data_IF_185502876546
#
_entry.id   IF_185502876546
#
_cell.length_a   1.000
_cell.length_b   1.000
_cell.length_c   1.000
_cell.angle_alpha   90.00
_cell.angle_beta   90.00
_cell.angle_gamma   90.00
#
_symmetry.space_group_name_H-M   'P 1'
#
loop_
_entity.id
_entity.type
_entity.pdbx_description
1 polymer ?
#
# COMPACT_ATOMS: atom_id res chain seq x y z
N UNK A 1 -21.51 2.53 18.71
CA UNK A 1 -21.34 1.00 19.04
C UNK A 1 -20.09 0.72 17.83
N UNK A 2 -20.66 0.51 16.46
CA UNK A 2 -19.61 -0.05 15.18
C UNK A 2 -18.59 0.70 15.11
N UNK A 3 -18.30 2.51 15.20
CA UNK A 3 -17.20 3.12 15.13
C UNK A 3 -16.60 3.02 16.08
N UNK A 4 -16.82 3.15 17.35
CA UNK A 4 -16.02 2.43 18.49
C UNK A 4 -15.15 1.63 18.60
N UNK A 5 -15.61 0.03 17.85
CA UNK A 5 -15.29 -0.96 17.98
C UNK A 5 -14.04 -0.79 16.45
N UNK A 6 -14.27 -0.22 15.81
CA UNK A 6 -13.38 -0.10 14.82
C UNK A 6 -11.82 0.33 15.33
N UNK A 7 -12.27 1.74 16.09
CA UNK A 7 -11.70 3.01 16.78
C UNK A 7 -10.53 1.93 18.06
N UNK A 8 -11.19 0.59 18.29
CA UNK A 8 -10.80 -0.24 19.55
C UNK A 8 -9.82 -1.14 18.97
N UNK A 9 -10.17 -1.46 17.45
CA UNK A 9 -9.27 -2.36 17.26
C UNK A 9 -7.91 -1.67 16.19
N UNK A 10 -8.48 -0.16 15.56
CA UNK A 10 -7.29 0.15 14.93
C UNK A 10 -5.94 0.48 16.40
N UNK A 11 -6.46 1.16 18.28
CA UNK A 11 -5.64 1.23 18.40
C UNK A 11 -4.42 -0.16 19.19
N UNK A 12 -4.80 -1.73 18.67
CA UNK A 12 -4.68 -1.74 19.17
C UNK A 12 -2.64 -1.95 18.55
N UNK A 13 -3.26 -1.81 17.58
CA UNK A 13 -2.00 -1.49 16.61
C UNK A 13 -0.68 -0.27 16.66
N UNK A 14 -1.01 0.84 17.87
CA UNK A 14 -0.28 1.51 18.31
C UNK A 14 0.88 1.03 18.85
N UNK A 15 1.07 -0.14 19.67
CA UNK A 15 2.68 -0.52 20.66
C UNK A 15 2.96 -1.72 19.48
N UNK A 16 2.40 -1.96 18.58
CA UNK A 16 2.63 -3.51 18.01
C UNK A 16 3.60 -2.73 16.76
N UNK A 17 4.85 -3.43 16.44
CA UNK A 17 5.36 -3.13 14.66
C UNK A 17 5.01 -4.07 14.02
N UNK A 18 4.25 -4.17 12.74
CA UNK A 18 4.27 -4.96 11.99
C UNK A 18 4.63 -5.17 10.98
N UNK A 19 4.99 -6.53 10.58
CA UNK A 19 6.23 -6.78 9.37
C UNK A 19 5.89 -5.70 8.08
N UNK A 20 4.79 -6.76 7.59
CA UNK A 20 3.74 -6.26 6.64
C UNK A 20 2.28 -6.16 6.70
N UNK A 21 2.07 -4.85 5.60
CA UNK A 21 0.53 -4.47 5.96
C UNK A 21 0.07 -4.07 4.20
N UNK A 22 -0.99 -4.53 3.88
CA UNK A 22 -1.13 -4.20 2.59
C UNK A 22 -2.89 -3.82 2.55
N UNK A 23 -2.90 -2.39 1.93
CA UNK A 23 -3.93 -1.47 2.68
C UNK A 23 -4.55 -1.52 0.67
N UNK A 24 -5.73 -1.75 0.90
CA UNK A 24 -6.94 -1.99 0.23
C UNK A 24 -8.14 -0.53 0.34
N UNK A 25 -8.41 0.23 -0.52
CA UNK A 25 -9.36 1.18 -0.54
C UNK A 25 -10.70 0.68 -0.56
N UNK A 26 -10.57 -0.60 -1.26
CA UNK A 26 -12.07 -0.80 -2.22
C UNK A 26 -11.81 -2.37 -2.57
N UNK A 27 -12.69 -3.09 -2.28
CA UNK A 27 -12.83 -4.76 -2.91
C UNK A 27 -12.00 -4.73 -4.25
N UNK A 28 -12.61 -3.69 -5.09
CA UNK A 28 -11.66 -3.51 -6.36
C UNK A 28 -10.42 -3.79 -7.01
N UNK A 29 -9.76 -3.27 -6.09
CA UNK A 29 -7.94 -3.34 -5.84
C UNK A 29 -7.48 -4.86 -5.48
N UNK A 30 -8.69 -5.56 -4.79
CA UNK A 30 -8.01 -6.96 -4.04
C UNK A 30 -7.58 -7.75 -5.52
N UNK A 31 -7.49 -7.73 -6.81
CA UNK A 31 -7.23 -8.62 -7.39
C UNK A 31 -5.90 -8.19 -7.62
N UNK A 32 -6.24 -7.30 -7.57
CA UNK A 32 -4.21 -6.29 -8.27
C UNK A 32 -2.89 -6.78 -6.76
N UNK A 33 -4.19 -6.58 -5.72
CA UNK A 33 -2.99 -6.98 -4.58
C UNK A 33 -2.29 -8.47 -4.43
N UNK A 34 -3.57 -9.11 -4.58
CA UNK A 34 -3.72 -10.61 -4.27
C UNK A 34 -2.17 -11.39 -4.36
N UNK A 35 -1.76 -11.38 -5.60
CA UNK A 35 -0.71 -12.30 -5.62
C UNK A 35 0.32 -11.99 -4.60
N UNK A 36 0.70 -10.40 -4.23
CA UNK A 36 1.64 -10.13 -3.73
C UNK A 36 1.04 -10.47 -2.14
N UNK A 37 0.07 -10.33 -1.46
CA UNK A 37 -0.38 -11.18 -0.33
C UNK A 37 0.13 -12.57 -0.14
N UNK A 38 -0.60 -13.40 -1.11
CA UNK A 38 -0.46 -14.60 -0.85
C UNK A 38 1.05 -15.16 -0.33
N UNK A 39 1.79 -14.48 -1.76
CA UNK A 39 3.36 -15.15 -1.49
C UNK A 39 3.89 -14.67 -0.39
N UNK A 40 3.63 -13.48 0.23
CA UNK A 40 3.79 -12.42 1.51
C UNK A 40 3.47 -13.68 2.79
N UNK A 41 2.16 -13.37 2.78
CA UNK A 41 1.36 -14.80 3.71
C UNK A 41 2.07 -16.13 3.86
N UNK A 42 2.44 -16.51 2.98
CA UNK A 42 3.41 -18.10 2.86
C UNK A 42 4.59 -18.06 3.46
N UNK A 43 5.10 -16.78 2.83
CA UNK A 43 6.40 -16.72 3.42
C UNK A 43 6.64 -16.19 4.84
N UNK A 44 5.62 -15.09 5.42
CA UNK A 44 5.68 -14.78 6.72
C UNK A 44 4.51 -14.96 7.78
N UNK A 45 4.04 -16.25 7.75
CA UNK A 45 2.65 -16.66 8.49
C UNK A 45 2.53 -15.63 9.86
N UNK A 46 1.33 -15.13 9.73
CA UNK A 46 0.88 -14.25 10.84
C UNK A 46 1.44 -13.24 11.01
N UNK A 47 2.57 -13.01 10.04
CA UNK A 47 3.21 -11.42 10.23
C UNK A 47 2.84 -10.38 9.00
N UNK A 48 1.58 -10.97 8.22
CA UNK A 48 0.93 -10.57 7.00
C UNK A 48 -0.45 -9.71 7.52
N UNK A 49 -0.97 -8.44 7.19
CA UNK A 49 -2.17 -7.77 7.85
C UNK A 49 -2.94 -7.50 6.07
N UNK A 50 -3.65 -7.79 6.01
CA UNK A 50 -4.67 -6.62 5.07
C UNK A 50 -5.26 -5.90 5.32
N UNK A 51 -5.53 -4.87 5.34
CA UNK A 51 -6.22 -3.77 5.83
C UNK A 51 -6.69 -2.95 4.69
N UNK A 52 -8.35 -3.00 5.26
CA UNK A 52 -9.16 -2.28 4.13
C UNK A 52 -10.46 -1.09 4.70
N UNK A 53 -10.45 -0.22 3.93
CA UNK A 53 -11.03 0.78 4.15
C UNK A 53 -12.67 0.44 3.51
N UNK A 54 -12.63 -0.74 3.06
CA UNK A 54 -14.43 -1.13 2.96
C UNK A 54 -14.60 -2.41 3.51
N UNK A 55 -15.56 -2.58 4.13
CA UNK A 55 -16.32 -3.41 4.98
C UNK A 55 -16.32 -4.91 4.53
N UNK A 56 -16.43 -5.31 3.09
CA UNK A 56 -16.74 -6.38 2.52
C UNK A 56 -15.60 -7.01 1.61
N UNK A 57 -14.32 -6.03 2.14
CA UNK A 57 -12.73 -6.32 1.26
C UNK A 57 -12.06 -7.28 2.65
N UNK A 58 -12.03 -8.58 1.90
CA UNK A 58 -11.37 -9.14 3.02
C UNK A 58 -10.87 -10.70 1.99
N UNK A 59 -10.21 -11.08 2.16
CA UNK A 59 -8.96 -12.21 1.68
C UNK A 59 -9.33 -13.01 2.95
N UNK A 60 -10.07 -14.53 2.08
CA UNK A 60 -10.73 -15.71 2.93
C UNK A 60 -10.38 -16.90 2.67
N UNK A 61 -9.17 -16.79 1.48
CA UNK A 61 -8.92 -17.72 0.72
C UNK A 61 -7.73 -18.55 0.91
N UNK A 62 -6.82 -17.82 1.85
CA UNK A 62 -5.75 -17.79 2.89
C UNK A 62 -5.75 -17.57 4.13
N UNK A 63 -4.54 -18.02 5.00
CA UNK A 63 -4.56 -17.28 6.15
C UNK A 63 -4.02 -16.39 6.35
N UNK A 64 -4.52 -15.49 6.42
CA UNK A 64 -3.90 -13.69 6.81
C UNK A 64 -5.17 -12.90 7.89
N UNK A 65 -4.66 -11.66 8.41
CA UNK A 65 -4.82 -11.10 9.48
C UNK A 65 -5.49 -10.16 8.45
N UNK A 66 -6.65 -9.79 8.42
CA UNK A 66 -8.12 -9.12 7.85
C UNK A 66 -8.27 -8.03 8.63
N UNK A 67 -8.00 -6.80 8.71
CA UNK A 67 -8.88 -5.76 9.07
C UNK A 67 -9.50 -4.97 8.77
N UNK A 68 -10.57 -4.48 8.90
CA UNK A 68 -11.58 -3.42 8.59
C UNK A 68 -11.20 -2.29 9.18
N UNK A 69 -10.57 -0.61 8.93
CA UNK A 69 -10.57 0.21 9.69
C UNK A 69 -11.96 1.53 8.92
N UNK A 70 -12.36 1.26 7.87
CA UNK A 70 -13.15 2.35 7.92
C UNK A 70 -12.83 3.14 7.09
N UNK A 71 -13.49 4.27 6.43
CA UNK A 71 -12.67 5.39 5.57
C UNK A 71 -12.83 6.87 6.51
N UNK A 72 -12.37 7.85 5.84
CA UNK A 72 -11.79 9.20 5.98
C UNK A 72 -11.41 9.16 7.46
N UNK A 73 -11.69 10.06 8.42
CA UNK A 73 -11.19 10.06 9.96
C UNK A 73 -10.06 8.98 10.26
N UNK A 74 -11.07 7.99 10.55
CA UNK A 74 -10.54 6.54 10.74
C UNK A 74 -9.46 6.24 10.48
N UNK A 75 -9.37 6.10 8.83
CA UNK A 75 -8.26 6.01 7.93
C UNK A 75 -7.05 6.61 7.92
N UNK A 76 -7.34 8.08 7.97
CA UNK A 76 -6.37 8.75 8.53
C UNK A 76 -5.40 8.69 9.54
N UNK A 77 -6.21 8.36 10.96
CA UNK A 77 -5.90 8.15 12.48
C UNK A 77 -5.35 7.11 12.31
N UNK A 78 -5.29 5.66 11.69
CA UNK A 78 -4.54 4.43 11.65
C UNK A 78 -3.46 4.56 11.14
N UNK A 79 -3.11 5.50 9.98
CA UNK A 79 -2.07 6.10 8.86
C UNK A 79 -1.00 6.80 10.03
N UNK A 80 -1.89 6.95 11.03
CA UNK A 80 -1.20 8.30 12.03
C UNK A 80 -0.10 7.92 12.72
N UNK A 81 -0.87 6.39 13.51
CA UNK A 81 -0.51 5.77 14.56
C UNK A 81 0.35 4.46 14.60
N UNK A 82 0.05 3.94 13.14
CA UNK A 82 0.25 2.72 12.85
C UNK A 82 1.99 2.54 13.19
N UNK A 83 2.58 1.58 12.97
CA UNK A 83 4.01 0.90 13.18
C UNK A 83 4.34 0.01 12.35
N UNK A 84 4.83 -0.29 11.08
CA UNK A 84 4.98 -1.25 10.19
C UNK A 84 6.74 -1.30 9.63
N UNK A 85 7.30 -2.23 9.41
CA UNK A 85 8.18 -2.23 8.62
C UNK A 85 8.23 -2.05 6.63
N UNK A 86 6.95 -2.78 6.31
CA UNK A 86 6.22 -2.28 4.97
C UNK A 86 5.02 -1.94 4.79
N UNK A 87 4.44 -0.93 4.51
CA UNK A 87 3.29 -0.10 3.90
C UNK A 87 3.02 -0.65 2.12
N UNK A 88 2.35 -1.39 1.42
CA UNK A 88 2.19 -1.81 0.61
C UNK A 88 0.80 -0.48 -0.12
N UNK A 89 0.78 -0.14 -0.66
CA UNK A 89 -0.25 1.06 -1.21
C UNK A 89 -0.83 0.92 -2.86
N UNK A 90 -1.32 1.19 -3.60
CA UNK A 90 -2.39 1.73 -4.47
C UNK A 90 -2.68 3.09 -4.82
N UNK A 91 -2.55 3.52 -3.52
CA UNK A 91 -2.87 5.01 -3.63
C UNK A 91 -1.34 6.05 -4.14
N UNK A 92 -2.12 6.92 -5.40
CA UNK A 92 -0.98 7.80 -5.88
C UNK A 92 -1.30 9.01 -4.66
N UNK A 93 0.08 9.96 -4.58
CA UNK A 93 0.07 11.68 -3.87
C UNK A 93 0.18 11.00 -2.58
N UNK A 94 1.08 9.77 -1.92
CA UNK A 94 1.11 10.05 -0.40
C UNK A 94 1.97 11.15 0.08
N UNK A 95 1.58 11.84 0.98
CA UNK A 95 2.00 12.43 1.91
C UNK A 95 1.53 14.23 1.16
N UNK A 96 0.81 13.51 0.05
CA UNK A 96 0.40 15.29 -0.63
C UNK A 96 -1.34 15.37 0.25
N UNK A 97 -2.48 14.44 0.50
CA UNK A 97 -3.22 14.40 0.81
C UNK A 97 -3.84 13.49 2.35
N UNK A 98 -4.75 13.25 1.98
CA UNK A 98 -5.06 12.83 3.34
C UNK A 98 -4.45 11.63 4.32
N UNK A 99 -3.27 10.88 3.42
CA UNK A 99 -2.92 10.18 4.17
C UNK A 99 -1.06 10.84 3.82
N UNK A 100 -0.71 10.84 5.40
CA UNK A 100 1.00 11.41 5.77
C UNK A 100 1.73 10.52 5.73
N UNK A 101 3.16 10.53 5.65
CA UNK A 101 3.84 9.45 5.88
C UNK A 101 4.11 9.41 7.42
N UNK A 102 4.08 8.23 7.86
CA UNK A 102 4.91 8.08 9.41
C UNK A 102 6.32 7.65 9.69
N UNK A 103 6.43 8.75 10.23
CA UNK A 103 7.95 8.03 11.36
C UNK A 103 8.48 6.72 11.14
N UNK A 104 6.99 6.08 11.77
CA UNK A 104 6.93 4.45 12.38
C UNK A 104 6.79 3.64 11.76
N UNK A 105 6.79 3.81 9.66
CA UNK A 105 6.61 3.22 8.88
C UNK A 105 8.00 2.91 7.99
N UNK A 106 8.98 1.92 8.09
CA UNK A 106 10.40 1.87 7.90
C UNK A 106 10.15 2.28 6.10
N UNK A 107 9.02 1.24 5.36
CA UNK A 107 9.25 1.57 3.96
C UNK A 107 7.74 1.36 3.24
N UNK A 108 7.31 2.41 2.77
CA UNK A 108 6.20 3.06 1.81
C UNK A 108 6.35 2.58 0.23
N UNK A 109 5.89 1.20 0.09
CA UNK A 109 5.89 0.60 -1.03
C UNK A 109 4.95 0.48 -2.35
N UNK A 110 4.79 1.31 -3.25
CA UNK A 110 3.72 1.27 -4.52
C UNK A 110 3.92 0.25 -4.94
N UNK A 111 2.78 -0.38 -5.86
CA UNK A 111 2.49 -1.21 -6.45
C UNK A 111 1.59 -1.07 -7.34
N UNK A 112 1.37 -1.27 -8.92
CA UNK A 112 0.49 -0.64 -9.97
C UNK A 112 -0.64 -1.42 -9.71
N UNK A 113 -1.69 -0.64 -9.48
CA UNK A 113 -3.06 -1.59 -10.14
C UNK A 113 -3.67 -1.18 -11.60
N UNK A 114 -2.58 -0.18 -12.33
CA UNK A 114 -2.77 -0.04 -14.30
C UNK A 114 -1.71 -0.28 -14.22
N UNK A 115 -2.00 -0.61 -16.29
CA UNK A 115 -0.64 -1.03 -16.89
C UNK A 115 0.13 0.59 -17.94
N UNK A 116 -0.57 1.24 -17.48
CA UNK A 116 -0.35 2.63 -17.93
C UNK A 116 0.52 3.58 -17.84
N UNK A 117 1.53 4.47 -18.51
CA UNK A 117 2.24 5.03 -18.19
C UNK A 117 2.01 5.80 -17.44
N UNK A 118 3.11 5.90 -16.71
CA UNK A 118 3.28 6.89 -15.11
C UNK A 118 2.99 8.70 -15.76
N UNK A 119 3.38 8.92 -16.89
CA UNK A 119 3.41 9.85 -17.43
C UNK A 119 2.04 10.63 -17.56
N UNK A 120 0.94 9.82 -18.13
CA UNK A 120 -0.28 9.77 -18.83
C UNK A 120 -1.23 9.64 -17.57
N UNK A 121 -1.00 9.22 -16.87
CA UNK A 121 -2.35 8.51 -15.94
C UNK A 121 -2.34 9.35 -14.00
N UNK A 122 -0.71 10.11 -13.85
CA UNK A 122 -0.68 10.44 -12.74
C UNK A 122 -0.40 11.65 -12.82
N UNK A 123 -0.10 12.68 -11.43
CA UNK A 123 0.29 13.85 -10.95
C UNK A 123 1.48 13.82 -11.21
N UNK A 124 2.53 15.00 -11.42
CA UNK A 124 3.90 15.01 -11.20
C UNK A 124 4.14 14.94 -9.95
N UNK A 125 3.81 14.81 -8.75
CA UNK A 125 4.10 14.42 -7.19
C UNK A 125 3.41 12.98 -6.90
N UNK A 126 2.75 12.48 -7.48
CA UNK A 126 2.25 11.15 -7.35
C UNK A 126 2.74 9.65 -6.11
N UNK A 127 4.35 9.69 -6.97
CA UNK A 127 5.30 8.87 -6.62
C UNK A 127 6.32 9.53 -5.55
N UNK A 128 6.23 10.55 -5.30
CA UNK A 128 7.87 11.51 -4.57
C UNK A 128 7.96 11.01 -3.43
N UNK A 129 6.98 10.52 -2.70
CA UNK A 129 7.06 10.38 -1.22
C UNK A 129 7.02 8.17 -1.12
N UNK A 130 6.69 7.61 -2.04
CA UNK A 130 7.23 5.94 -1.85
C UNK A 130 8.76 6.00 -2.19
N UNK A 131 9.08 4.79 -0.73
CA UNK A 131 10.48 4.78 -0.85
C UNK A 131 10.47 3.22 -1.66
N UNK A 132 9.84 2.69 -2.25
CA UNK A 132 9.77 1.29 -2.85
C UNK A 132 8.92 1.10 -4.20
N UNK A 133 9.25 0.88 -5.33
CA UNK A 133 7.78 0.92 -6.40
C UNK A 133 8.04 -0.13 -7.00
N UNK A 134 7.29 -1.03 -7.10
CA UNK A 134 6.96 -2.07 -8.33
C UNK A 134 6.48 -1.66 -9.39
N UNK A 135 7.71 -1.68 -10.32
CA UNK A 135 7.01 -1.33 -11.75
C UNK A 135 6.96 -2.81 -13.03
N UNK A 136 5.80 -2.12 -13.60
CA UNK A 136 5.44 -3.27 -13.90
C UNK A 136 6.47 -3.73 -15.48
N UNK A 137 7.29 -2.86 -15.64
CA UNK A 137 8.18 -3.10 -16.52
C UNK A 137 9.12 -2.32 -16.86
N UNK A 138 10.42 -2.03 -17.30
CA UNK A 138 11.28 -0.99 -17.33
C UNK A 138 10.85 0.80 -18.07
N UNK A 139 9.32 0.70 -18.93
CA UNK A 139 9.59 1.85 -19.11
C UNK A 139 8.54 2.77 -18.17
N UNK A 140 8.67 2.45 -17.11
CA UNK A 140 7.95 2.71 -15.88
C UNK A 140 9.43 2.98 -15.28
N UNK A 141 10.14 2.23 -14.63
CA UNK A 141 10.89 2.21 -13.95
C UNK A 141 12.21 3.97 -14.74
N UNK A 142 12.37 3.68 -16.18
CA UNK A 142 12.77 4.85 -16.89
C UNK A 142 11.42 6.24 -16.34
N UNK A 143 10.63 6.40 -16.80
CA UNK A 143 9.74 7.89 -16.18
C UNK A 143 9.70 8.05 -15.06
N UNK A 144 9.85 6.94 -13.86
CA UNK A 144 10.30 7.46 -12.49
C UNK A 144 11.91 7.68 -12.71
N UNK A 145 12.74 7.14 -12.90
CA UNK A 145 13.75 7.67 -13.06
C UNK A 145 13.47 9.27 -13.48
N UNK A 146 12.99 9.69 -15.06
CA UNK A 146 13.28 10.77 -15.53
C UNK A 146 12.65 11.86 -14.62
N UNK A 147 11.74 11.26 -13.71
CA UNK A 147 10.95 12.66 -13.02
C UNK A 147 12.15 12.94 -11.56
N UNK A 148 12.81 11.94 -10.63
CA UNK A 148 13.43 12.52 -9.78
C UNK A 148 14.92 12.74 -10.63
N UNK A 149 15.51 12.77 -11.83
CA UNK A 149 16.54 13.74 -12.29
C UNK A 149 15.94 14.93 -12.51
N UNK A 150 14.61 14.92 -13.35
CA UNK A 150 14.40 16.26 -13.01
C UNK A 150 14.15 17.03 -11.99
N UNK A 151 13.60 16.94 -10.90
CA UNK A 151 13.11 17.24 -9.84
C UNK A 151 14.24 17.37 -8.66
N UNK A 152 15.43 16.49 -9.14
CA UNK A 152 16.73 16.91 -7.88
C UNK A 152 15.96 16.04 -6.68
N UNK A 153 15.36 14.36 -7.01
CA UNK A 153 14.09 13.85 -5.67
C UNK A 153 15.29 12.91 -5.46
N UNK A 154 15.47 11.95 -3.95
CA UNK A 154 15.76 11.23 -3.73
C UNK A 154 15.30 9.98 -4.55
N UNK A 155 16.28 9.36 -4.46
CA UNK A 155 16.35 8.10 -5.70
C UNK A 155 15.47 6.98 -4.82
N UNK A 156 14.26 6.19 -5.60
CA UNK A 156 13.48 5.40 -4.85
C UNK A 156 14.11 3.76 -5.10
N UNK A 157 14.25 2.72 -4.38
CA UNK A 157 14.25 1.21 -4.93
C UNK A 157 13.15 1.17 -6.02
N UNK A 158 13.63 0.58 -7.22
CA UNK A 158 12.70 0.59 -8.56
C UNK A 158 13.01 -1.08 -8.60
N UNK A 159 12.24 -1.76 -8.36
CA UNK A 159 11.63 -2.93 -8.61
C UNK A 159 11.33 -3.65 -9.74
N UNK A 160 11.45 -4.48 -11.07
CA UNK A 160 10.98 -4.51 -12.37
C UNK A 160 10.17 -6.15 -11.79
N UNK A 161 8.62 -6.23 -11.42
CA UNK A 161 8.00 -7.17 -11.38
C UNK A 161 6.94 -7.54 -12.43
N UNK A 162 6.57 -6.65 -12.87
CA UNK A 162 5.63 -7.09 -14.11
C UNK A 162 4.37 -6.48 -13.37
N UNK A 163 2.73 -6.59 -14.05
CA UNK A 163 1.64 -6.63 -13.52
C UNK A 163 0.98 -8.23 -12.73
N UNK A 164 0.90 -7.41 -11.54
CA UNK A 164 0.07 -8.44 -10.55
C UNK A 164 -1.40 -8.75 -11.07
N UNK A 165 -2.27 -8.27 -11.58
CA UNK A 165 -3.32 -8.77 -11.94
C UNK A 165 -2.80 -10.09 -13.23
N UNK A 166 -1.77 -10.32 -14.08
CA UNK A 166 -1.99 -11.48 -15.26
C UNK A 166 -1.84 -12.25 -14.23
N UNK A 167 -1.24 -12.54 -12.57
CA UNK A 167 -0.81 -13.58 -11.74
C UNK A 167 -1.95 -14.17 -11.39
N UNK A 168 -2.93 -13.49 -11.34
CA UNK A 168 -4.14 -13.52 -10.64
C UNK A 168 -5.60 -14.12 -11.60
N UNK A 169 -5.43 -13.78 -12.85
CA UNK A 169 -6.44 -14.16 -13.68
C UNK A 169 -5.52 -15.63 -14.44
#
# INVERSE_FOLDING_TARGET
>A
KFKYNILKNILKFKDKKIKIIFFSEDKSYQKFSYPLVEFFANRYPNEVYYVSSDFNDKIEKIKINNLFIGKGLLMVFFFSIVKAKFIFLTITDLGNHSIKKNKNVDKYVYFNHSGSSTFRGYTNSSFDNYDIILCNGKYQADEIRFRENKKNLIKKDLILTGHFYFDYI
#
